data_IF_749964414686
#
_entry.id   IF_749964414686
#
_cell.length_a   1.000
_cell.length_b   1.000
_cell.length_c   1.000
_cell.angle_alpha   90.00
_cell.angle_beta   90.00
_cell.angle_gamma   90.00
#
_symmetry.space_group_name_H-M   'P 1'
#
loop_
_entity.id
_entity.type
_entity.pdbx_description
1 polymer ?
#
# COMPACT_ATOMS: atom_id res chain seq x y z
N UNK A 1 -23.01 -2.85 29.07
CA UNK A 1 -24.83 -3.03 29.06
C UNK A 1 -25.34 -4.24 30.07
N UNK A 2 -24.89 -5.48 29.25
CA UNK A 2 -24.56 -6.59 29.97
C UNK A 2 -23.82 -6.94 31.05
N UNK A 3 -22.64 -6.17 31.40
CA UNK A 3 -21.79 -6.43 32.63
C UNK A 3 -22.42 -5.83 34.17
N UNK A 4 -23.90 -5.06 33.73
CA UNK A 4 -24.07 -4.34 35.03
C UNK A 4 -25.73 -5.31 35.19
N UNK A 5 -25.45 -6.15 34.71
CA UNK A 5 -26.34 -7.61 35.10
C UNK A 5 -25.70 -8.06 36.32
N UNK A 6 -24.65 -8.16 36.59
CA UNK A 6 -23.91 -8.92 37.37
C UNK A 6 -23.35 -7.97 38.90
N UNK A 7 -23.57 -6.93 38.74
CA UNK A 7 -23.30 -5.94 39.96
C UNK A 7 -25.07 -5.84 40.52
N UNK A 8 -26.39 -6.49 40.41
CA UNK A 8 -26.72 -6.38 41.08
C UNK A 8 -27.23 -7.34 41.62
N UNK A 9 -26.56 -7.97 42.65
CA UNK A 9 -27.02 -9.53 43.36
C UNK A 9 -28.47 -9.49 44.06
N UNK A 10 -28.88 -7.94 44.12
CA UNK A 10 -30.14 -8.28 44.87
C UNK A 10 -30.91 -8.77 43.84
N UNK A 11 -31.22 -8.64 42.38
CA UNK A 11 -32.28 -9.05 41.73
C UNK A 11 -31.43 -10.44 40.58
N UNK A 12 -32.09 -11.47 40.38
CA UNK A 12 -32.70 -12.51 39.01
C UNK A 12 -32.16 -12.06 38.21
N UNK A 13 -31.16 -12.82 37.79
CA UNK A 13 -30.35 -12.57 36.18
C UNK A 13 -31.56 -12.94 35.19
N UNK A 14 -32.47 -13.51 35.43
CA UNK A 14 -34.12 -13.17 34.73
C UNK A 14 -34.60 -11.74 34.82
N UNK A 15 -34.78 -11.34 36.11
CA UNK A 15 -35.37 -10.02 35.73
C UNK A 15 -34.61 -9.17 34.90
N UNK A 16 -33.42 -8.99 35.15
CA UNK A 16 -32.01 -8.02 34.88
C UNK A 16 -32.15 -8.51 33.48
N UNK A 17 -32.27 -9.36 32.68
CA UNK A 17 -32.22 -9.68 31.32
C UNK A 17 -33.57 -8.88 30.56
N UNK A 18 -34.50 -9.18 31.69
CA UNK A 18 -35.85 -8.69 31.07
C UNK A 18 -36.17 -7.41 30.95
N UNK A 19 -35.58 -6.50 31.59
CA UNK A 19 -35.77 -5.23 32.11
C UNK A 19 -34.92 -4.67 30.79
N UNK A 20 -33.34 -5.69 30.98
CA UNK A 20 -32.68 -4.51 29.58
C UNK A 20 -32.97 -5.47 28.54
N UNK A 21 -33.69 -6.12 27.77
CA UNK A 21 -34.55 -6.46 26.91
C UNK A 21 -33.04 -7.73 26.01
N UNK A 22 -32.33 -7.99 26.90
CA UNK A 22 -31.62 -9.23 26.54
C UNK A 22 -32.10 -10.46 26.78
N UNK A 23 -31.50 -11.56 25.46
CA UNK A 23 -31.48 -12.67 25.81
C UNK A 23 -30.69 -13.34 27.11
N UNK A 24 -31.16 -14.36 27.81
CA UNK A 24 -30.28 -14.82 29.18
C UNK A 24 -29.39 -15.53 28.51
N UNK A 25 -29.21 -16.99 27.20
CA UNK A 25 -28.30 -17.10 26.78
C UNK A 25 -27.21 -16.08 26.55
N UNK A 26 -27.12 -14.85 25.90
CA UNK A 26 -26.07 -14.28 25.74
C UNK A 26 -25.38 -13.87 26.46
N UNK A 27 -26.10 -13.43 28.14
CA UNK A 27 -25.79 -12.82 29.23
C UNK A 27 -24.69 -14.44 29.64
N UNK A 28 -24.76 -15.37 29.72
CA UNK A 28 -23.90 -16.67 30.34
C UNK A 28 -22.91 -17.24 29.62
N UNK A 29 -23.45 -16.91 28.00
CA UNK A 29 -22.56 -17.02 26.84
C UNK A 29 -21.41 -15.94 27.25
N UNK A 30 -21.68 -14.78 27.58
CA UNK A 30 -20.56 -13.65 27.73
C UNK A 30 -19.94 -13.95 29.14
N UNK A 31 -20.56 -14.46 30.24
CA UNK A 31 -20.10 -14.60 31.51
C UNK A 31 -19.10 -16.14 31.41
N UNK A 32 -19.09 -17.22 30.43
CA UNK A 32 -18.63 -17.73 30.07
C UNK A 32 -17.29 -17.69 29.31
N UNK A 33 -17.05 -16.13 28.64
CA UNK A 33 -15.73 -15.29 28.18
C UNK A 33 -15.99 -15.53 26.94
N UNK A 34 -17.26 -16.21 26.00
CA UNK A 34 -17.86 -15.22 24.55
C UNK A 34 -17.98 -14.01 24.37
N UNK A 35 -16.92 -13.01 24.41
CA UNK A 35 -16.60 -11.66 24.24
C UNK A 35 -16.12 -11.21 22.65
N UNK A 36 -16.83 -11.19 21.70
CA UNK A 36 -17.17 -11.21 20.21
C UNK A 36 -15.96 -9.56 20.12
N UNK A 37 -16.47 -8.40 20.89
CA UNK A 37 -15.43 -7.14 21.01
C UNK A 37 -14.41 -7.22 21.21
N UNK A 38 -14.19 -8.19 22.56
CA UNK A 38 -12.51 -8.27 22.81
C UNK A 38 -11.70 -8.97 21.71
N UNK A 39 -12.36 -10.12 21.05
CA UNK A 39 -11.66 -10.54 19.76
C UNK A 39 -11.56 -9.65 18.68
N UNK A 40 -12.35 -9.06 18.53
CA UNK A 40 -12.55 -8.21 17.19
C UNK A 40 -11.27 -6.63 17.55
N UNK A 41 -11.69 -6.62 19.00
CA UNK A 41 -9.88 -5.41 19.39
C UNK A 41 -9.06 -5.84 19.40
N UNK A 42 -8.93 -7.75 19.63
CA UNK A 42 -6.80 -7.78 19.22
C UNK A 42 -6.71 -7.96 17.75
N UNK A 43 -7.55 -8.49 16.86
CA UNK A 43 -7.68 -8.40 15.56
C UNK A 43 -7.51 -7.48 14.99
N UNK A 44 -7.97 -6.30 15.43
CA UNK A 44 -7.55 -4.16 15.16
C UNK A 44 -6.32 -4.46 15.18
N UNK A 45 -5.71 -4.83 16.27
CA UNK A 45 -4.11 -4.36 16.92
C UNK A 45 -3.61 -5.22 16.46
N UNK A 46 -3.43 -6.14 15.41
CA UNK A 46 -2.71 -7.11 15.00
C UNK A 46 -2.61 -6.09 13.84
N UNK A 47 -3.84 -6.11 13.25
CA UNK A 47 -3.73 -5.30 11.93
C UNK A 47 -2.88 -3.95 12.07
N UNK A 48 -3.27 -3.08 13.10
CA UNK A 48 -2.39 -1.72 12.87
C UNK A 48 -1.17 -2.27 12.94
N UNK A 49 -0.48 -3.33 13.98
CA UNK A 49 0.88 -3.51 14.07
C UNK A 49 1.54 -3.94 12.75
N UNK A 50 0.88 -4.76 12.43
CA UNK A 50 1.04 -5.29 10.78
C UNK A 50 1.11 -3.70 9.87
N UNK A 51 0.16 -3.28 9.68
CA UNK A 51 0.15 -1.78 9.03
C UNK A 51 1.35 -0.71 9.51
N UNK A 52 1.56 -0.49 10.80
CA UNK A 52 2.58 -0.39 11.11
C UNK A 52 3.88 -0.57 10.55
N UNK A 53 4.34 -2.08 10.50
CA UNK A 53 5.39 -2.42 10.34
C UNK A 53 5.47 -2.33 8.55
N UNK A 54 4.51 -2.44 7.88
CA UNK A 54 4.68 -2.93 6.60
C UNK A 54 3.75 -1.90 5.84
N UNK A 55 4.14 -0.52 5.40
CA UNK A 55 3.48 0.86 5.07
C UNK A 55 2.87 1.18 3.94
N UNK A 56 3.54 0.08 3.22
CA UNK A 56 3.23 -0.21 1.26
C UNK A 56 1.82 -1.18 1.43
N UNK A 57 2.15 -1.87 2.32
CA UNK A 57 1.06 -2.93 1.86
C UNK A 57 -0.10 -2.48 2.48
N UNK A 58 -1.14 -3.41 1.27
CA UNK A 58 -2.71 -2.95 1.04
C UNK A 58 -3.34 -4.14 1.88
N UNK A 59 -4.70 -3.85 1.78
CA UNK A 59 -5.54 -5.28 2.60
C UNK A 59 -5.27 -6.41 2.42
N UNK A 60 -4.92 -6.86 1.36
CA UNK A 60 -5.05 -8.07 0.68
C UNK A 60 -3.71 -8.69 1.27
N UNK A 61 -2.82 -7.91 1.20
CA UNK A 61 -1.14 -8.36 1.44
C UNK A 61 -0.74 -8.80 2.92
N UNK A 62 -1.85 -7.89 3.89
CA UNK A 62 -1.78 -7.77 4.92
C UNK A 62 -2.93 -9.23 6.11
N UNK A 63 -3.52 -9.27 4.91
CA UNK A 63 -4.40 -10.20 5.18
C UNK A 63 -3.96 -11.99 5.05
N UNK A 64 -3.30 -11.88 3.92
CA UNK A 64 -2.52 -12.63 3.68
C UNK A 64 -1.45 -13.30 4.91
N UNK A 65 -0.67 -12.73 4.98
CA UNK A 65 0.24 -12.52 5.93
C UNK A 65 -0.32 -12.89 7.23
N UNK A 66 -1.27 -12.06 7.55
CA UNK A 66 -1.83 -12.82 9.35
C UNK A 66 -2.69 -13.76 9.13
N UNK A 67 -3.02 -14.28 7.92
CA UNK A 67 -3.63 -15.65 8.09
C UNK A 67 -2.36 -16.93 7.74
N UNK A 68 -1.19 -16.39 6.95
CA UNK A 68 -0.03 -17.51 7.57
C UNK A 68 0.78 -17.80 8.78
N UNK A 69 1.06 -16.25 9.17
CA UNK A 69 2.26 -16.25 10.39
C UNK A 69 1.44 -16.45 11.64
N UNK A 70 0.07 -15.76 11.99
CA UNK A 70 -0.76 -15.58 12.79
C UNK A 70 -1.88 -16.58 12.66
N UNK A 71 -2.07 -17.46 12.21
CA UNK A 71 -2.91 -18.47 11.64
C UNK A 71 -4.46 -18.09 11.79
N UNK A 72 -4.48 -17.19 11.62
CA UNK A 72 -5.93 -16.63 11.34
C UNK A 72 -6.80 -17.56 10.64
N UNK A 73 -8.34 -17.64 11.09
CA UNK A 73 -9.40 -18.26 10.13
C UNK A 73 -10.24 -17.42 9.68
N UNK A 74 -10.36 -16.57 10.11
CA UNK A 74 -11.14 -15.46 9.95
C UNK A 74 -11.66 -15.37 8.39
N UNK A 75 -12.93 -15.18 8.32
CA UNK A 75 -13.16 -14.82 6.62
C UNK A 75 -12.89 -13.36 6.34
N UNK A 76 -12.18 -13.64 5.12
CA UNK A 76 -11.69 -12.23 4.41
C UNK A 76 -12.96 -11.27 4.94
N UNK A 77 -13.81 -10.94 4.66
CA UNK A 77 -15.40 -10.10 4.94
C UNK A 77 -15.13 -9.94 6.41
N UNK A 78 -15.04 -10.65 7.53
CA UNK A 78 -15.04 -10.00 8.70
C UNK A 78 -13.69 -9.26 8.70
N UNK A 79 -12.73 -9.57 8.26
CA UNK A 79 -11.50 -9.11 8.60
C UNK A 79 -11.32 -7.61 7.46
N UNK A 80 -12.43 -7.76 6.50
CA UNK A 80 -12.16 -6.13 6.16
C UNK A 80 -13.40 -4.81 6.47
N UNK A 81 -14.46 -6.09 6.89
CA UNK A 81 -14.81 -4.97 7.74
C UNK A 81 -14.16 -4.22 9.22
N UNK A 82 -13.63 -4.84 9.88
CA UNK A 82 -13.23 -4.78 10.89
C UNK A 82 -11.57 -3.76 10.69
N UNK A 83 -11.00 -4.00 9.74
CA UNK A 83 -10.08 -3.17 8.60
C UNK A 83 -10.48 -1.53 8.65
N UNK A 84 -11.73 -1.77 7.60
CA UNK A 84 -12.55 -0.66 7.67
C UNK A 84 -12.74 0.03 8.90
N UNK A 85 -13.11 0.14 10.04
CA UNK A 85 -13.64 0.17 11.24
C UNK A 85 -12.63 1.02 12.25
N UNK A 86 -10.85 0.57 11.64
CA UNK A 86 -9.95 0.41 12.21
C UNK A 86 -9.55 2.33 11.41
N UNK A 87 -10.07 2.59 10.46
CA UNK A 87 -9.43 3.47 9.33
C UNK A 87 -8.25 3.12 8.46
N UNK A 88 -8.27 1.69 8.10
CA UNK A 88 -6.97 1.78 7.83
C UNK A 88 -6.71 1.56 5.89
N UNK A 89 -8.00 1.82 5.73
CA UNK A 89 -8.25 1.76 4.16
C UNK A 89 -8.01 3.31 3.66
N UNK A 90 -8.15 4.42 4.40
CA UNK A 90 -7.78 6.03 4.53
C UNK A 90 -6.06 6.27 3.94
N UNK A 91 -5.53 4.76 4.61
CA UNK A 91 -4.29 5.39 4.80
C UNK A 91 -3.13 5.57 2.96
N UNK A 92 -3.01 6.43 2.89
CA UNK A 92 -2.03 6.99 1.88
C UNK A 92 -0.74 6.01 1.95
N UNK A 93 -0.75 5.81 0.68
CA UNK A 93 0.82 4.95 0.30
C UNK A 93 1.51 6.10 0.48
N UNK A 94 2.97 5.61 1.21
CA UNK A 94 3.97 6.39 1.67
C UNK A 94 4.47 6.59 0.07
N UNK A 95 4.88 8.23 0.17
CA UNK A 95 5.21 8.64 -1.47
C UNK A 95 6.61 8.08 -1.27
N UNK A 96 7.46 7.30 -2.55
CA UNK A 96 8.44 6.84 -3.19
C UNK A 96 9.81 7.97 -2.52
N UNK A 97 10.60 8.22 -1.93
CA UNK A 97 11.35 9.50 -1.64
C UNK A 97 12.03 9.31 -3.53
N UNK A 98 12.13 10.77 -3.41
CA UNK A 98 12.73 11.07 -4.66
C UNK A 98 14.24 10.80 -4.47
N UNK A 99 14.70 10.37 -5.73
CA UNK A 99 16.41 9.88 -5.57
C UNK A 99 16.88 10.98 -5.53
N UNK A 100 17.74 11.79 -4.61
CA UNK A 100 18.37 12.67 -4.18
C UNK A 100 19.47 12.31 -5.01
N UNK A 101 19.80 12.86 -6.28
CA UNK A 101 21.19 13.11 -6.70
C UNK A 101 22.41 14.03 -6.31
N UNK A 102 23.51 13.69 -5.65
CA UNK A 102 24.45 14.84 -5.36
C UNK A 102 24.82 15.05 -6.87
N UNK A 103 24.63 16.32 -7.27
CA UNK A 103 25.32 16.91 -8.17
C UNK A 103 26.93 16.69 -7.90
N UNK A 104 27.92 15.74 -9.19
CA UNK A 104 28.73 15.97 -9.04
C UNK A 104 28.84 16.94 -10.05
N UNK A 105 30.67 17.79 -10.05
CA UNK A 105 30.49 18.98 -10.71
C UNK A 105 31.51 17.96 -11.98
N UNK A 106 30.72 18.00 -13.21
CA UNK A 106 31.29 17.02 -14.37
C UNK A 106 32.66 18.58 -14.81
N UNK A 107 33.71 17.42 -14.88
CA UNK A 107 34.72 18.15 -15.68
C UNK A 107 34.35 18.65 -17.26
N UNK A 108 34.17 19.57 -17.32
CA UNK A 108 34.22 20.11 -19.26
C UNK A 108 35.32 19.60 -20.12
N UNK A 109 35.43 19.16 -20.78
CA UNK A 109 36.35 18.99 -21.75
C UNK A 109 37.57 19.73 -22.01
N UNK A 110 38.81 19.72 -21.99
CA UNK A 110 39.56 20.87 -23.02
C UNK A 110 39.32 20.92 -24.45
N UNK A 111 39.70 20.21 -24.68
CA UNK A 111 39.57 19.87 -26.56
C UNK A 111 38.08 19.00 -27.14
N UNK A 112 38.47 19.10 -28.00
CA UNK A 112 37.45 18.24 -29.38
C UNK A 112 37.75 16.94 -29.33
N UNK A 113 36.76 16.44 -29.11
CA UNK A 113 36.59 14.92 -29.25
C UNK A 113 36.62 14.31 -28.18
N UNK A 114 36.91 14.77 -26.69
CA UNK A 114 37.53 14.31 -25.50
C UNK A 114 36.41 13.89 -24.47
N UNK A 115 35.26 15.01 -24.93
CA UNK A 115 33.75 14.26 -24.12
C UNK A 115 32.86 14.36 -25.03
N UNK A 116 31.95 13.34 -25.16
CA UNK A 116 30.59 13.21 -26.01
C UNK A 116 29.35 12.83 -25.50
N UNK A 117 28.65 13.47 -25.38
CA UNK A 117 26.96 13.50 -24.66
C UNK A 117 26.13 12.75 -25.57
N UNK A 118 25.52 11.99 -25.03
CA UNK A 118 24.37 11.21 -25.62
C UNK A 118 23.20 11.36 -24.70
N UNK A 119 21.84 11.74 -25.63
CA UNK A 119 20.77 11.56 -25.53
C UNK A 119 19.94 10.77 -26.27
N UNK A 120 18.64 10.51 -25.85
CA UNK A 120 17.62 10.33 -26.41
C UNK A 120 16.13 10.81 -26.06
N UNK A 121 15.83 11.19 -27.57
CA UNK A 121 14.41 12.03 -27.50
C UNK A 121 13.53 11.40 -27.97
N UNK A 122 12.25 11.20 -27.41
CA UNK A 122 11.29 10.56 -27.64
C UNK A 122 9.76 10.85 -28.13
N UNK A 123 9.64 11.77 -29.40
CA UNK A 123 8.27 11.83 -29.43
C UNK A 123 7.51 11.09 -30.33
N UNK A 124 6.27 11.41 -30.79
CA UNK A 124 4.82 11.01 -31.16
C UNK A 124 5.08 11.55 -32.80
N UNK A 125 5.70 11.09 -33.49
CA UNK A 125 5.10 11.38 -35.05
C UNK A 125 3.99 11.42 -35.80
N UNK A 126 2.97 12.93 -36.25
CA UNK A 126 1.80 12.10 -36.71
C UNK A 126 2.52 12.01 -38.15
N UNK A 127 1.56 10.45 -38.26
CA UNK A 127 1.87 9.50 -39.96
C UNK A 127 1.06 8.89 -39.96
N UNK A 128 0.84 8.45 -41.20
CA UNK A 128 -0.23 7.32 -41.87
C UNK A 128 -0.64 5.81 -40.21
N UNK A 129 1.23 5.94 -40.04
CA UNK A 129 1.31 5.13 -38.56
C UNK A 129 1.46 5.95 -37.32
N UNK A 130 0.61 6.32 -36.64
CA UNK A 130 1.00 6.83 -35.09
C UNK A 130 1.70 6.36 -34.10
N UNK A 131 3.21 6.46 -34.71
CA UNK A 131 4.21 5.78 -34.24
C UNK A 131 5.09 6.59 -33.36
N UNK A 132 5.49 6.22 -31.88
CA UNK A 132 6.51 6.82 -31.38
C UNK A 132 7.84 6.61 -32.08
N UNK A 133 8.87 7.61 -32.33
CA UNK A 133 10.32 7.36 -32.76
C UNK A 133 10.81 7.83 -31.62
N UNK A 134 12.24 7.18 -31.63
CA UNK A 134 12.87 7.52 -30.72
C UNK A 134 14.26 8.10 -31.18
N UNK A 135 14.46 9.22 -30.95
CA UNK A 135 16.13 9.82 -31.45
C UNK A 135 16.97 9.67 -31.06
N UNK A 136 18.54 9.12 -31.68
CA UNK A 136 19.44 9.30 -30.47
C UNK A 136 20.35 10.57 -31.33
N UNK A 137 20.82 11.13 -30.02
CA UNK A 137 21.37 12.11 -30.63
C UNK A 137 23.12 12.06 -29.93
N UNK A 138 23.82 12.10 -30.70
CA UNK A 138 25.25 12.50 -29.83
C UNK A 138 26.23 13.92 -30.21
N UNK A 139 26.88 14.44 -29.25
CA UNK A 139 27.43 15.49 -29.52
C UNK A 139 28.62 15.67 -29.06
N UNK A 140 29.31 16.53 -29.50
CA UNK A 140 30.41 16.42 -28.75
C UNK A 140 30.85 17.83 -27.41
N UNK A 141 31.08 17.94 -26.42
CA UNK A 141 31.12 18.29 -25.69
C UNK A 141 31.31 19.46 -25.56
N UNK A 142 32.53 19.44 -26.24
CA UNK A 142 33.54 21.12 -25.94
C UNK A 142 33.29 21.85 -27.30
N UNK A 143 32.65 21.30 -27.93
CA UNK A 143 32.28 21.96 -29.22
C UNK A 143 31.27 22.07 -29.69
N UNK A 144 30.19 21.81 -28.75
CA UNK A 144 28.66 21.53 -28.76
C UNK A 144 28.09 21.44 -30.03
N UNK A 145 28.83 20.50 -31.21
CA UNK A 145 28.44 20.39 -32.39
C UNK A 145 27.80 19.09 -32.19
N UNK A 146 26.72 18.47 -32.63
CA UNK A 146 25.80 17.24 -33.20
C UNK A 146 26.91 16.56 -34.13
N UNK A 147 27.65 15.37 -33.68
CA UNK A 147 28.31 14.53 -33.81
C UNK A 147 27.72 13.31 -34.68
N UNK A 148 26.12 12.58 -34.56
CA UNK A 148 25.34 12.11 -35.25
C UNK A 148 23.95 12.29 -34.53
N UNK A 149 23.42 12.29 -35.54
CA UNK A 149 21.44 12.45 -34.95
C UNK A 149 21.01 11.09 -35.62
N UNK A 150 20.86 10.07 -35.25
CA UNK A 150 20.42 8.34 -35.67
C UNK A 150 19.05 8.31 -35.35
N UNK A 151 18.10 8.06 -36.48
CA UNK A 151 16.65 7.85 -36.46
C UNK A 151 17.00 6.11 -36.20
N UNK A 152 16.79 5.10 -35.03
CA UNK A 152 16.55 3.89 -35.32
C UNK A 152 15.08 3.53 -36.09
N UNK A 153 15.19 3.06 -37.05
CA UNK A 153 14.09 2.77 -38.03
C UNK A 153 13.30 1.81 -37.00
N UNK A 154 12.31 1.82 -36.79
CA UNK A 154 11.45 0.99 -35.47
C UNK A 154 11.97 -0.44 -36.40
N UNK A 155 12.57 -1.59 -35.98
CA UNK A 155 12.81 -2.46 -36.85
C UNK A 155 11.35 -3.38 -36.67
N UNK A 156 10.73 -3.40 -37.84
CA UNK A 156 9.11 -4.19 -37.96
C UNK A 156 9.68 -5.36 -37.34
N UNK A 157 9.12 -6.00 -36.62
CA UNK A 157 8.92 -7.59 -35.80
C UNK A 157 9.89 -8.29 -36.61
N UNK A 158 10.56 -9.13 -35.57
CA UNK A 158 11.25 -10.76 -35.56
C UNK A 158 10.38 -10.87 -34.49
#
# INVERSE_FOLDING_TARGET
>A
MIDQVGRQPERSVRQSCRVLGIRRKTYYERKQGNRPEERDEQLIELLKRTCSRFVAWGFWMTFYYLRNEHGIKDNHKRVYRLWKQAGLHLRLPPKRPRIRREYQELLAPESVNEGWAMDFVSDWVIGPEKQSVRVINIMDECSRRALCVRFPLSATTI
#
